data_IF_270285191846
#
_entry.id   IF_270285191846
#
_cell.length_a   1.000
_cell.length_b   1.000
_cell.length_c   1.000
_cell.angle_alpha   90.00
_cell.angle_beta   90.00
_cell.angle_gamma   90.00
#
_symmetry.space_group_name_H-M   'P 1'
#
loop_
_entity.id
_entity.type
_entity.pdbx_description
1 polymer ?
#
# COMPACT_ATOMS: atom_id res chain seq x y z
N UNK A 1 8.96 7.35 0.67
CA UNK A 1 7.42 7.72 0.81
C UNK A 1 7.10 6.34 0.75
N UNK A 2 5.80 6.11 1.74
CA UNK A 2 5.56 5.03 2.16
C UNK A 2 4.03 5.03 2.17
N UNK A 3 3.36 4.59 1.29
CA UNK A 3 1.67 4.37 0.59
C UNK A 3 1.05 3.19 1.40
N UNK A 4 -0.25 3.66 2.05
CA UNK A 4 -0.93 2.28 2.57
C UNK A 4 -1.21 1.70 0.90
N UNK A 5 -2.58 1.11 1.09
CA UNK A 5 -2.88 0.20 -0.04
C UNK A 5 -3.54 1.52 -1.04
N UNK A 6 -2.59 1.69 -2.77
CA UNK A 6 -3.31 3.06 -3.50
C UNK A 6 -4.28 2.04 -3.97
N UNK A 7 -5.69 2.85 -4.57
CA UNK A 7 -6.41 2.32 -5.85
C UNK A 7 -5.63 2.93 -7.34
N UNK A 8 -5.30 1.70 -7.40
CA UNK A 8 -4.79 1.71 -8.74
C UNK A 8 -4.95 0.12 -9.55
N UNK A 9 -4.47 0.15 -10.76
CA UNK A 9 -4.65 -1.34 -11.95
C UNK A 9 -3.74 -2.17 -11.16
N UNK A 10 -2.72 -1.93 -9.96
CA UNK A 10 -2.06 -2.82 -9.89
C UNK A 10 -3.06 -3.87 -8.29
N UNK A 11 -3.72 -2.95 -7.73
CA UNK A 11 -4.40 -3.30 -7.09
C UNK A 11 -6.12 -4.11 -6.88
N UNK A 12 -5.96 -4.23 -8.70
CA UNK A 12 -7.71 -4.21 -8.91
C UNK A 12 -7.43 -5.88 -9.24
N UNK A 13 -9.11 -6.22 -8.80
CA UNK A 13 -9.48 -7.73 -8.38
C UNK A 13 -8.62 -7.83 -7.10
N UNK A 14 -8.28 -6.99 -6.09
CA UNK A 14 -7.84 -7.61 -4.49
C UNK A 14 -8.64 -6.68 -4.25
N UNK A 15 -9.40 -7.20 -3.19
CA UNK A 15 -10.30 -6.63 -1.81
C UNK A 15 -9.89 -5.49 -1.08
N UNK A 16 -9.44 -4.75 -1.53
CA UNK A 16 -9.05 -3.36 -0.80
C UNK A 16 -9.96 -2.58 0.45
N UNK A 17 -9.45 -3.12 1.87
CA UNK A 17 -10.12 -3.19 3.04
C UNK A 17 -9.96 -3.96 4.46
N UNK A 18 -10.97 -3.91 5.55
CA UNK A 18 -10.81 -4.78 6.15
C UNK A 18 -9.54 -4.06 7.52
N UNK A 19 -9.56 -3.18 7.77
CA UNK A 19 -8.61 -2.73 8.76
C UNK A 19 -7.07 -2.16 7.92
N UNK A 20 -6.96 -2.25 6.87
CA UNK A 20 -5.92 -1.53 5.93
C UNK A 20 -6.87 -0.47 5.54
N UNK A 21 -5.84 0.56 5.94
CA UNK A 21 -6.03 2.41 5.03
C UNK A 21 -5.99 1.90 3.67
N UNK A 22 -7.14 2.74 2.65
CA UNK A 22 -6.97 2.37 1.38
C UNK A 22 -6.82 4.40 0.74
N UNK A 23 -5.57 4.20 -0.07
CA UNK A 23 -5.71 5.69 -0.65
C UNK A 23 -5.62 5.54 -1.70
N UNK A 24 -6.15 7.44 -2.65
CA UNK A 24 -6.47 7.13 -4.05
C UNK A 24 -5.09 7.59 -4.55
N UNK A 25 -4.58 7.12 -5.76
CA UNK A 25 -3.53 7.61 -6.29
C UNK A 25 -3.32 8.80 -6.13
N UNK A 26 -4.27 9.62 -6.87
CA UNK A 26 -4.11 11.89 -6.49
C UNK A 26 -3.30 11.76 -5.54
N UNK A 27 -3.75 11.36 -4.31
CA UNK A 27 -3.62 11.49 -3.33
C UNK A 27 -1.92 11.75 -3.02
N UNK A 28 -1.52 10.00 -3.08
CA UNK A 28 -0.01 9.93 -3.13
C UNK A 28 0.82 10.95 -4.24
N UNK A 29 0.11 11.42 -5.57
CA UNK A 29 0.81 12.04 -6.42
C UNK A 29 0.95 13.42 -5.51
N UNK A 30 -0.01 13.74 -4.92
CA UNK A 30 0.15 15.17 -4.40
C UNK A 30 0.91 15.06 -3.09
N UNK A 31 1.19 14.32 -2.00
CA UNK A 31 1.98 13.98 -1.06
C UNK A 31 3.26 14.13 -1.66
N UNK A 32 3.87 13.41 -2.76
CA UNK A 32 5.05 13.46 -3.65
C UNK A 32 5.56 14.67 -3.52
N UNK A 33 4.48 15.35 -4.71
CA UNK A 33 5.03 16.53 -5.25
C UNK A 33 5.25 17.49 -3.83
N UNK A 34 4.67 17.14 -2.82
CA UNK A 34 5.09 18.06 -1.32
C UNK A 34 6.01 17.63 -0.55
N UNK A 35 6.60 16.63 -0.81
CA UNK A 35 7.94 16.07 -0.76
C UNK A 35 9.17 16.77 -0.93
N UNK A 36 8.83 17.08 -2.44
CA UNK A 36 9.98 17.83 -3.10
C UNK A 36 10.04 19.07 -2.62
N UNK A 37 9.51 19.47 -2.00
CA UNK A 37 9.52 20.95 -0.93
C UNK A 37 10.12 20.59 0.28
N UNK A 38 9.59 19.58 1.09
CA UNK A 38 9.75 19.70 2.35
C UNK A 38 11.00 18.73 2.72
N UNK A 39 11.31 17.75 1.81
CA UNK A 39 12.81 17.05 1.70
C UNK A 39 12.53 16.28 2.81
N UNK A 40 11.46 15.70 3.73
CA UNK A 40 11.37 14.62 4.66
C UNK A 40 11.94 13.44 4.09
N UNK A 41 12.27 12.84 5.09
CA UNK A 41 13.12 11.35 4.52
C UNK A 41 12.19 10.46 4.49
N UNK A 42 11.25 10.42 5.60
CA UNK A 42 9.54 9.24 5.60
C UNK A 42 8.79 10.32 5.36
N UNK A 43 7.66 9.78 4.91
CA UNK A 43 6.23 10.50 4.81
C UNK A 43 5.34 9.09 4.26
N UNK A 44 4.51 8.48 5.67
CA UNK A 44 3.26 7.89 5.46
C UNK A 44 2.09 7.98 4.61
N UNK A 45 1.53 8.22 3.62
CA UNK A 45 0.42 8.26 2.89
C UNK A 45 -0.70 7.22 3.20
N UNK A 46 -1.83 7.48 4.21
CA UNK A 46 -2.23 8.53 4.43
C UNK A 46 -1.85 9.28 5.55
N UNK A 47 -1.50 11.14 5.77
CA UNK A 47 -0.09 11.71 6.51
C UNK A 47 -0.75 11.21 8.18
N UNK A 48 -2.05 11.25 8.25
CA UNK A 48 -2.24 10.84 9.84
C UNK A 48 -1.62 9.49 10.56
N UNK A 49 -0.98 8.55 9.38
CA UNK A 49 -0.45 7.58 9.98
C UNK A 49 1.12 8.09 10.43
N UNK A 50 1.25 8.78 9.86
CA UNK A 50 2.89 9.46 10.55
C UNK A 50 3.36 9.22 11.80
N UNK A 51 2.55 9.57 12.93
CA UNK A 51 2.83 9.32 14.14
C UNK A 51 2.90 7.78 14.71
N UNK A 52 2.11 6.98 14.28
CA UNK A 52 1.80 5.71 14.26
C UNK A 52 3.94 4.73 13.95
N UNK A 53 4.29 5.18 13.12
CA UNK A 53 6.01 4.52 12.73
C UNK A 53 6.61 4.87 14.30
N UNK A 54 6.77 6.47 14.80
CA UNK A 54 7.07 7.12 15.84
C UNK A 54 6.28 5.62 17.05
N UNK A 55 5.45 5.58 17.50
CA UNK A 55 4.40 4.70 18.63
C UNK A 55 4.67 3.35 18.43
N UNK A 56 4.77 3.25 17.29
CA UNK A 56 5.84 1.80 17.07
C UNK A 56 6.74 0.98 17.11
N UNK A 57 7.70 2.14 17.02
CA UNK A 57 9.48 1.96 17.56
C UNK A 57 9.27 2.16 18.98
N UNK A 58 8.71 3.13 19.84
CA UNK A 58 8.68 3.13 20.90
C UNK A 58 8.15 2.05 21.37
N UNK A 59 7.39 1.40 21.20
CA UNK A 59 6.47 0.09 22.16
C UNK A 59 7.11 -0.90 21.95
N UNK A 60 6.51 -1.56 23.26
CA UNK A 60 7.86 -3.00 23.64
C UNK A 60 6.98 -3.96 22.55
N UNK A 61 8.07 -4.90 22.19
CA UNK A 61 7.81 -5.58 21.12
C UNK A 61 6.42 -6.96 20.90
N UNK A 62 6.03 -6.81 22.28
CA UNK A 62 5.23 -7.53 22.79
C UNK A 62 3.34 -6.97 22.41
N UNK A 63 3.27 -5.85 22.55
CA UNK A 63 2.43 -4.80 21.77
C UNK A 63 2.24 -4.89 20.37
N UNK A 64 3.24 -4.72 19.79
CA UNK A 64 3.74 -4.87 18.44
C UNK A 64 2.80 -5.67 17.85
N UNK A 65 3.50 -7.36 18.23
CA UNK A 65 3.23 -8.65 18.13
C UNK A 65 1.69 -8.70 18.03
N UNK A 66 0.48 -8.59 19.31
CA UNK A 66 -0.11 -8.26 19.41
C UNK A 66 -0.75 -7.35 18.55
N UNK A 67 -0.84 -6.14 18.19
CA UNK A 67 -1.70 -5.74 17.13
C UNK A 67 -0.65 -5.83 15.45
N UNK A 68 -0.15 -6.51 15.55
CA UNK A 68 0.16 -6.79 14.10
C UNK A 68 -0.28 -8.32 13.73
N UNK A 69 -1.00 -9.18 14.75
CA UNK A 69 -1.75 -10.21 15.05
C UNK A 69 -3.37 -9.92 14.70
N UNK A 70 -3.71 -9.01 15.08
CA UNK A 70 -5.09 -8.05 14.84
C UNK A 70 -5.62 -7.58 13.96
N UNK A 71 -4.32 -6.98 12.93
CA UNK A 71 -4.34 -6.18 11.44
C UNK A 71 -4.19 -8.06 10.22
N UNK A 72 -4.27 -8.95 10.52
CA UNK A 72 -3.57 -9.64 9.80
C UNK A 72 -3.94 -9.62 8.59
N UNK A 73 -2.39 -9.42 8.03
CA UNK A 73 -2.34 -8.21 6.79
C UNK A 73 -2.75 -9.42 5.61
N UNK A 74 -3.41 -10.58 5.38
CA UNK A 74 -3.43 -11.64 4.03
C UNK A 74 -4.70 -10.99 4.24
N UNK A 75 -5.65 -10.45 4.67
CA UNK A 75 -7.27 -10.40 5.44
C UNK A 75 -7.61 -9.25 4.43
N UNK A 76 -6.78 -8.55 3.98
CA UNK A 76 -6.99 -7.07 3.59
C UNK A 76 -6.28 -6.76 2.03
N UNK A 77 -5.59 -8.11 1.38
CA UNK A 77 -5.44 -8.34 0.05
C UNK A 77 -5.34 -9.84 -0.54
N UNK A 78 -7.11 -9.95 -0.41
CA UNK A 78 -7.52 -11.62 -1.30
C UNK A 78 -8.08 -10.94 -2.00
N UNK A 79 -7.81 -12.06 -3.42
CA UNK A 79 -8.69 -12.17 -4.64
C UNK A 79 -10.13 -11.60 -4.58
N UNK A 80 -10.62 -10.49 -4.56
CA UNK A 80 -12.15 -10.01 -4.93
C UNK A 80 -11.99 -10.54 -5.91
N UNK A 81 -12.20 -10.49 -7.19
CA UNK A 81 -12.13 -10.49 -8.55
C UNK A 81 -11.12 -11.43 -9.58
N UNK A 82 -11.46 -12.70 -9.96
CA UNK A 82 -10.12 -13.42 -10.28
C UNK A 82 -9.72 -12.90 -11.63
N UNK A 83 -11.08 -12.93 -12.48
CA UNK A 83 -10.94 -12.51 -13.69
C UNK A 83 -10.51 -11.36 -14.32
N UNK A 84 -10.53 -10.01 -13.33
CA UNK A 84 -9.84 -8.33 -13.25
C UNK A 84 -8.85 -8.94 -13.26
N UNK A 85 -7.91 -10.08 -11.71
CA UNK A 85 -6.97 -10.15 -11.78
C UNK A 85 -6.26 -10.80 -12.88
N UNK A 86 -6.37 -12.04 -13.33
CA UNK A 86 -6.20 -12.40 -14.63
C UNK A 86 -5.57 -11.45 -15.55
N UNK A 87 -6.96 -10.55 -15.99
CA UNK A 87 -6.29 -9.67 -16.84
C UNK A 87 -4.97 -8.96 -16.54
N UNK A 88 -5.01 -8.53 -15.69
CA UNK A 88 -3.82 -7.63 -14.97
C UNK A 88 -2.65 -8.74 -15.10
N UNK A 89 -2.49 -9.71 -14.47
CA UNK A 89 -1.61 -10.72 -14.69
C UNK A 89 -0.94 -11.09 -16.17
N UNK A 90 -2.15 -10.99 -16.92
CA UNK A 90 -1.58 -11.34 -18.69
C UNK A 90 -0.69 -10.38 -19.22
N UNK A 91 -1.34 -8.74 -18.87
CA UNK A 91 -0.58 -7.28 -19.16
C UNK A 91 1.00 -7.51 -18.51
N UNK A 92 1.08 -7.84 -17.54
CA UNK A 92 2.12 -7.61 -16.65
C UNK A 92 3.33 -9.14 -17.24
N UNK A 93 2.86 -10.13 -17.56
CA UNK A 93 3.30 -10.83 -18.17
C UNK A 93 3.92 -10.64 -19.88
N UNK A 94 3.07 -9.99 -20.54
CA UNK A 94 3.25 -9.47 -21.83
C UNK A 94 4.43 -8.40 -21.90
N UNK A 95 4.56 -7.46 -20.73
CA UNK A 95 5.44 -6.37 -21.11
C UNK A 95 6.60 -7.13 -20.26
N UNK A 96 6.57 -8.48 -19.27
CA UNK A 96 8.03 -9.11 -19.31
C UNK A 96 8.54 -9.98 -20.51
N UNK A 97 7.55 -10.32 -21.32
CA UNK A 97 8.25 -11.06 -22.55
C UNK A 97 8.55 -10.15 -23.66
N UNK A 98 8.40 -8.50 -23.82
CA UNK A 98 9.21 -7.82 -24.17
C UNK A 98 10.52 -7.04 -24.17
N UNK A 99 12.04 -7.99 -23.45
CA UNK A 99 12.96 -7.19 -23.20
C UNK A 99 13.75 -7.10 -24.00
N UNK A 100 13.82 -7.33 -24.93
CA UNK A 100 14.95 -7.47 -25.78
C UNK A 100 14.48 -6.75 -27.53
N UNK A 101 14.30 -5.35 -27.37
CA UNK A 101 14.52 -4.49 -28.46
C UNK A 101 14.46 -3.21 -28.37
#
# INVERSE_FOLDING_TARGET
MLPAAVRTRLSSGLTLGRGLPTVDPVDVAAAIVKTCRSRRAEVAVPQYLDPVDIALAAAPESVVRMVRGLFDGDRALHPGDAAVRATYEDQVRAIAREPER
#
